data_IF_865008638219
#
_entry.id   IF_865008638219
#
_cell.length_a   1.000
_cell.length_b   1.000
_cell.length_c   1.000
_cell.angle_alpha   90.00
_cell.angle_beta   90.00
_cell.angle_gamma   90.00
#
_symmetry.space_group_name_H-M   'P 1'
#
loop_
_entity.id
_entity.type
_entity.pdbx_description
1 polymer ?
#
# COMPACT_ATOMS: atom_id res chain seq x y z
N UNK A 1 5.77 -8.22 32.87
CA UNK A 1 5.30 -7.06 32.15
C UNK A 1 4.26 -5.91 32.46
N UNK A 2 5.03 -4.70 33.01
CA UNK A 2 3.89 -4.13 32.98
C UNK A 2 3.59 -3.15 32.49
N UNK A 3 1.98 -2.90 31.55
CA UNK A 3 1.63 -2.50 30.45
C UNK A 3 1.52 -0.78 31.02
N UNK A 4 2.58 0.12 30.02
CA UNK A 4 2.71 1.46 30.37
C UNK A 4 1.69 1.91 29.62
N UNK A 5 0.49 2.67 29.76
CA UNK A 5 -0.49 3.10 28.93
C UNK A 5 0.44 4.63 28.54
N UNK A 6 0.40 4.66 27.36
CA UNK A 6 1.22 5.52 26.73
C UNK A 6 0.10 5.91 25.59
N UNK A 7 -0.17 7.64 25.62
CA UNK A 7 -1.39 8.34 25.17
C UNK A 7 -0.69 9.12 23.98
N UNK A 8 -1.50 8.58 22.98
CA UNK A 8 -0.82 9.22 21.44
C UNK A 8 -2.08 10.08 20.89
N UNK A 9 -1.98 11.09 20.14
CA UNK A 9 -2.69 11.54 19.47
C UNK A 9 -2.13 12.20 17.56
N UNK A 10 -3.65 11.99 16.71
CA UNK A 10 -3.05 12.41 15.65
C UNK A 10 -4.39 13.51 15.12
N UNK A 11 -3.95 14.68 14.57
CA UNK A 11 -4.98 15.34 14.07
C UNK A 11 -4.76 15.20 12.61
N UNK A 12 -6.13 14.98 11.82
CA UNK A 12 -5.81 14.40 10.49
C UNK A 12 -7.08 15.57 9.79
N UNK A 13 -6.72 16.45 9.01
CA UNK A 13 -7.69 17.17 7.80
C UNK A 13 -7.02 16.10 7.16
N UNK A 14 -8.35 15.85 5.80
CA UNK A 14 -8.55 15.43 4.59
C UNK A 14 -9.50 16.22 3.78
N UNK A 15 -8.85 16.37 2.57
CA UNK A 15 -9.38 17.08 1.49
C UNK A 15 -9.75 15.67 0.00
N UNK A 16 -10.78 15.83 -0.13
CA UNK A 16 -10.76 14.69 -1.22
C UNK A 16 -11.83 15.74 -2.73
N UNK A 17 -11.44 15.72 -3.47
CA UNK A 17 -12.13 15.77 -4.62
C UNK A 17 -11.76 14.56 -6.02
N UNK A 18 -13.16 14.31 -6.61
CA UNK A 18 -13.56 13.42 -7.10
C UNK A 18 -14.14 13.61 -7.97
N UNK A 19 -14.65 12.96 -9.38
CA UNK A 19 -15.71 12.89 -10.72
C UNK A 19 -15.45 11.12 -10.75
N UNK A 20 -16.76 10.94 -10.44
CA UNK A 20 -17.35 9.45 -11.15
C UNK A 20 -18.38 9.36 -12.35
N UNK A 21 -17.61 10.70 -13.46
CA UNK A 21 -18.02 10.27 -14.76
C UNK A 21 -17.32 8.91 -15.56
N UNK A 22 -18.54 8.70 -16.34
CA UNK A 22 -18.57 7.18 -17.36
C UNK A 22 -17.19 7.08 -17.41
N UNK A 23 -16.66 8.16 -18.55
CA UNK A 23 -15.04 8.20 -19.26
C UNK A 23 -14.26 8.84 -18.29
N UNK A 24 -13.18 8.47 -17.80
CA UNK A 24 -12.26 8.95 -17.33
C UNK A 24 -12.05 9.88 -15.71
N UNK A 25 -13.03 8.50 -15.00
CA UNK A 25 -13.07 9.27 -13.44
C UNK A 25 -11.51 9.03 -12.71
N UNK A 26 -12.29 10.13 -11.84
CA UNK A 26 -10.48 10.77 -10.86
C UNK A 26 -11.14 10.76 -9.26
N UNK A 27 -10.13 10.77 -8.82
CA UNK A 27 -10.39 11.13 -7.55
C UNK A 27 -8.63 11.28 -6.59
N UNK A 28 -8.63 12.54 -6.43
CA UNK A 28 -7.53 13.39 -5.78
C UNK A 28 -7.91 13.87 -4.20
N UNK A 29 -7.10 12.98 -3.45
CA UNK A 29 -6.88 12.88 -2.11
C UNK A 29 -5.70 13.88 -1.43
N UNK A 30 -5.79 14.63 -0.77
CA UNK A 30 -4.89 15.19 0.66
C UNK A 30 -5.04 15.12 1.80
N UNK A 31 -4.30 14.16 2.31
CA UNK A 31 -4.29 13.60 3.77
C UNK A 31 -3.37 14.61 4.68
N UNK A 32 -3.14 15.94 5.46
CA UNK A 32 -2.35 16.36 6.61
C UNK A 32 -2.43 15.89 8.00
N UNK A 33 -1.76 14.55 8.52
CA UNK A 33 -1.69 13.95 9.74
C UNK A 33 -0.42 15.34 10.35
N UNK A 34 -0.90 15.69 12.12
CA UNK A 34 -0.03 16.17 12.52
C UNK A 34 -0.17 15.38 14.09
N UNK A 35 1.54 15.08 14.51
CA UNK A 35 1.35 14.88 15.49
C UNK A 35 1.94 15.15 16.21
N UNK A 36 2.57 14.57 17.95
CA UNK A 36 3.27 15.19 19.24
C UNK A 36 4.86 16.07 18.48
N UNK A 37 5.70 15.01 17.47
CA UNK A 37 7.14 15.88 17.05
C UNK A 37 6.49 15.90 15.42
N UNK A 38 5.77 15.39 14.79
CA UNK A 38 5.73 15.18 13.29
C UNK A 38 4.17 16.13 12.56
N UNK A 39 4.58 16.52 11.27
CA UNK A 39 3.62 16.67 10.00
C UNK A 39 4.34 15.72 9.36
N UNK A 40 2.65 15.18 9.03
CA UNK A 40 2.90 14.28 7.64
C UNK A 40 1.84 14.34 6.51
N UNK A 41 2.61 14.95 4.94
CA UNK A 41 1.44 14.95 4.17
C UNK A 41 1.42 14.35 3.28
N UNK A 42 0.68 13.80 2.70
CA UNK A 42 0.37 12.73 1.34
C UNK A 42 -0.43 13.16 0.47
N UNK A 43 -0.27 13.59 -0.85
CA UNK A 43 -0.94 13.59 -1.63
C UNK A 43 -1.75 12.32 -2.83
N UNK A 44 -2.83 11.42 -2.81
CA UNK A 44 -3.14 10.32 -3.37
C UNK A 44 -3.63 10.80 -4.91
N UNK A 45 -3.79 11.01 -6.44
CA UNK A 45 -4.42 10.81 -7.92
C UNK A 45 -4.30 9.30 -7.98
N UNK A 46 -5.28 9.16 -8.20
CA UNK A 46 -6.19 7.89 -8.88
C UNK A 46 -7.00 8.16 -10.11
N UNK A 47 -7.00 7.96 -11.37
CA UNK A 47 -7.43 8.02 -12.32
C UNK A 47 -7.33 6.40 -13.16
N UNK A 48 -8.73 6.25 -14.07
CA UNK A 48 -8.91 5.59 -14.42
C UNK A 48 -9.07 5.65 -16.04
N UNK A 49 -8.27 5.01 -17.02
CA UNK A 49 -8.14 5.07 -18.65
C UNK A 49 -8.57 4.44 -19.18
N UNK A 50 -10.27 4.51 -19.77
CA UNK A 50 -10.97 3.63 -20.62
C UNK A 50 -10.34 3.46 -21.62
N UNK A 51 -10.38 1.99 -22.04
CA UNK A 51 -10.05 1.51 -23.33
C UNK A 51 -10.94 2.26 -24.89
N UNK A 52 -10.72 2.94 -25.53
CA UNK A 52 -11.40 3.63 -26.65
C UNK A 52 -12.54 2.69 -27.41
N UNK A 53 -12.41 1.22 -27.64
CA UNK A 53 -13.61 0.05 -28.56
C UNK A 53 -13.60 -1.23 -27.48
N UNK A 54 -12.96 -0.83 -26.38
CA UNK A 54 -13.41 -1.94 -25.48
C UNK A 54 -13.46 -2.37 -24.12
N UNK A 55 -14.08 -2.99 -23.39
CA UNK A 55 -14.40 -2.74 -22.77
C UNK A 55 -13.53 -3.19 -21.56
N UNK A 56 -13.39 -2.29 -20.40
CA UNK A 56 -12.41 -2.07 -19.42
C UNK A 56 -11.37 -0.80 -19.47
N UNK A 57 -9.93 -0.80 -18.74
CA UNK A 57 -9.24 0.40 -18.95
C UNK A 57 -8.20 0.04 -18.05
N UNK A 58 -7.14 1.00 -17.68
CA UNK A 58 -6.16 1.02 -17.01
C UNK A 58 -6.28 1.95 -15.96
N UNK A 59 -6.48 1.24 -14.46
CA UNK A 59 -6.72 2.31 -13.44
C UNK A 59 -4.66 3.16 -12.98
N UNK A 60 -4.76 4.07 -12.53
CA UNK A 60 -3.46 4.53 -12.66
C UNK A 60 -3.59 5.31 -10.70
N UNK A 61 -3.08 5.14 -9.95
CA UNK A 61 -2.77 5.39 -9.02
C UNK A 61 -1.02 6.43 -8.64
N UNK A 62 -1.59 7.61 -8.44
CA UNK A 62 -0.08 7.97 -7.99
C UNK A 62 0.08 8.76 -6.64
N UNK A 63 1.41 8.59 -6.11
CA UNK A 63 1.48 9.26 -4.68
C UNK A 63 2.40 9.92 -4.57
N UNK A 64 2.29 10.60 -3.51
CA UNK A 64 3.73 11.76 -2.97
C UNK A 64 3.12 12.22 -1.79
N UNK A 65 4.68 11.83 -1.27
CA UNK A 65 4.11 11.97 0.72
C UNK A 65 5.63 12.83 1.16
N UNK A 66 5.15 13.91 1.97
CA UNK A 66 6.62 14.23 2.66
C UNK A 66 6.16 14.33 4.28
N UNK A 67 7.09 14.08 5.24
CA UNK A 67 7.06 13.69 6.51
C UNK A 67 8.20 14.80 6.99
N UNK A 68 7.62 15.54 7.87
CA UNK A 68 8.44 17.04 8.35
C UNK A 68 8.10 16.53 9.85
N UNK A 69 9.85 16.57 10.65
CA UNK A 69 9.77 16.69 12.31
C UNK A 69 9.23 18.38 12.99
N UNK A 70 8.42 17.96 13.53
CA UNK A 70 7.95 19.91 14.42
C UNK A 70 9.09 20.05 15.48
N UNK A 71 10.13 19.28 15.62
CA UNK A 71 11.20 19.20 16.80
C UNK A 71 12.47 18.94 16.14
N UNK A 72 13.53 18.68 16.83
CA UNK A 72 14.93 18.44 16.00
C UNK A 72 14.83 17.15 15.85
N UNK A 73 15.39 16.34 14.92
CA UNK A 73 15.47 15.12 14.44
C UNK A 73 17.11 14.88 14.91
N UNK A 74 16.36 13.62 16.56
CA UNK A 74 17.06 13.02 17.26
C UNK A 74 16.71 11.38 16.91
N UNK A 75 17.68 10.57 16.61
CA UNK A 75 17.42 9.00 17.31
C UNK A 75 16.61 9.07 17.64
N UNK A 76 16.11 8.84 18.98
CA UNK A 76 15.12 8.92 19.46
C UNK A 76 13.67 9.35 19.35
N UNK A 77 13.72 10.33 18.82
CA UNK A 77 12.77 10.76 17.92
C UNK A 77 11.81 10.06 16.42
N UNK A 78 13.26 9.73 15.83
CA UNK A 78 13.30 8.83 14.80
C UNK A 78 12.29 7.50 15.06
N UNK A 79 12.69 6.66 16.21
CA UNK A 79 12.69 5.79 16.58
C UNK A 79 10.85 5.79 17.13
N UNK A 80 10.13 7.25 18.32
CA UNK A 80 9.29 7.34 18.29
C UNK A 80 8.57 7.51 17.66
N UNK A 81 8.77 8.11 16.20
CA UNK A 81 7.96 8.39 15.17
C UNK A 81 7.84 7.42 13.96
N UNK A 82 8.90 5.98 14.15
CA UNK A 82 8.64 5.10 13.08
C UNK A 82 7.90 4.82 12.25
N UNK A 83 6.39 4.72 13.26
CA UNK A 83 4.92 3.99 13.22
C UNK A 83 4.49 5.29 11.63
N UNK A 84 5.06 6.15 11.63
CA UNK A 84 4.00 7.44 11.30
C UNK A 84 4.80 7.65 9.47
N UNK A 85 6.07 6.94 9.81
CA UNK A 85 6.79 7.19 8.19
C UNK A 85 6.21 6.63 7.14
N UNK A 86 6.68 6.88 5.95
CA UNK A 86 6.58 6.69 4.61
C UNK A 86 7.04 5.19 4.20
N UNK A 87 5.91 4.66 3.37
CA UNK A 87 6.59 2.84 3.04
C UNK A 87 6.06 2.87 1.73
N UNK A 88 7.19 2.47 0.86
CA UNK A 88 7.05 2.04 -0.16
C UNK A 88 6.38 0.78 -0.49
N UNK A 89 6.11 -0.18 0.54
CA UNK A 89 5.21 -1.50 0.42
C UNK A 89 4.09 -0.57 1.18
N UNK A 90 2.62 -1.11 0.95
CA UNK A 90 1.50 -1.24 1.93
C UNK A 90 1.56 -1.29 2.90
N UNK A 91 1.08 -0.35 3.49
CA UNK A 91 1.44 -0.13 5.19
C UNK A 91 0.78 -1.46 5.90
N UNK A 92 1.42 -2.12 6.86
CA UNK A 92 1.01 -3.07 7.78
C UNK A 92 0.43 -2.93 9.20
N UNK A 93 0.00 -3.65 9.90
CA UNK A 93 -1.23 -2.88 10.88
C UNK A 93 -0.09 -2.28 12.02
N UNK A 94 0.64 -2.55 12.44
CA UNK A 94 1.51 -1.26 13.14
C UNK A 94 1.84 0.16 12.80
N UNK A 95 1.39 0.16 11.38
CA UNK A 95 1.62 1.49 10.70
C UNK A 95 0.51 2.30 10.45
N UNK A 96 -0.69 1.76 10.49
CA UNK A 96 -1.68 1.76 10.66
C UNK A 96 -2.42 2.43 12.06
N UNK A 97 -1.79 3.78 12.24
CA UNK A 97 -1.99 4.56 13.37
C UNK A 97 -3.10 5.33 13.04
N UNK A 98 -4.04 5.35 12.42
CA UNK A 98 -5.49 5.98 12.33
C UNK A 98 -6.16 5.06 13.19
N UNK A 99 -5.95 3.63 12.90
CA UNK A 99 -6.94 2.33 12.82
C UNK A 99 -7.45 2.46 11.50
N UNK A 100 -7.49 3.51 10.35
CA UNK A 100 -8.97 3.02 9.51
C UNK A 100 -9.21 1.63 8.73
N UNK A 101 -8.01 0.97 8.88
CA UNK A 101 -8.68 -0.51 8.41
C UNK A 101 -8.42 -1.49 9.06
N UNK A 102 -9.33 -2.64 8.64
CA UNK A 102 -9.58 -3.89 9.61
C UNK A 102 -8.04 -4.04 9.40
N UNK A 103 -7.62 -4.74 10.37
CA UNK A 103 -6.55 -5.72 10.31
C UNK A 103 -6.43 -7.22 11.24
N UNK A 104 -6.44 -8.36 10.30
CA UNK A 104 -6.74 -9.58 11.51
C UNK A 104 -5.65 -9.69 12.38
N UNK A 105 -4.38 -9.53 12.32
CA UNK A 105 -3.33 -9.59 12.79
C UNK A 105 -2.56 -8.34 12.95
N UNK A 106 -3.35 -7.47 13.57
CA UNK A 106 -2.19 -5.45 13.73
C UNK A 106 -0.74 -5.95 13.90
N UNK A 107 0.04 -6.46 15.19
CA UNK A 107 0.94 -6.35 15.65
C UNK A 107 1.71 -8.37 15.65
N UNK A 108 1.20 -8.39 14.49
CA UNK A 108 1.89 -9.54 14.12
C UNK A 108 3.34 -10.28 12.98
N UNK A 109 3.93 -10.59 13.51
CA UNK A 109 5.41 -10.25 12.92
C UNK A 109 5.42 -11.41 11.78
N UNK A 110 4.80 -12.34 12.13
CA UNK A 110 4.48 -14.04 11.47
C UNK A 110 3.59 -14.74 10.79
N UNK A 111 3.79 -15.72 10.52
CA UNK A 111 2.34 -16.11 10.07
C UNK A 111 2.00 -15.70 8.63
N UNK A 112 0.84 -15.98 8.13
CA UNK A 112 -0.25 -14.98 7.10
C UNK A 112 -1.10 -14.01 7.48
N UNK A 113 -1.46 -13.87 8.72
CA UNK A 113 -1.90 -12.33 9.35
C UNK A 113 -0.98 -11.31 8.89
N UNK A 114 0.36 -11.54 9.83
CA UNK A 114 1.45 -10.22 9.18
C UNK A 114 1.58 -10.19 7.37
N UNK A 115 0.92 -10.68 6.55
CA UNK A 115 1.03 -10.62 5.38
C UNK A 115 -0.09 -9.91 5.04
N UNK A 116 -0.54 -9.14 5.69
CA UNK A 116 -1.82 -8.10 5.35
C UNK A 116 -1.31 -6.80 5.91
N UNK A 117 -2.12 -5.84 4.18
CA UNK A 117 -1.44 -5.02 3.91
C UNK A 117 -2.80 -3.53 3.49
N UNK A 118 -2.53 -2.79 3.70
CA UNK A 118 -3.48 -1.90 3.37
C UNK A 118 -2.75 -0.66 2.35
N UNK A 119 -3.88 -0.21 1.44
CA UNK A 119 -3.57 0.80 0.72
C UNK A 119 -3.48 2.13 1.11
N UNK A 120 -1.68 2.30 1.71
CA UNK A 120 -1.31 3.60 1.88
C UNK A 120 -0.12 3.63 0.82
N UNK A 121 0.73 5.17 1.61
CA UNK A 121 1.99 5.28 0.76
C UNK A 121 2.43 4.84 -0.73
N UNK A 122 3.24 3.98 -0.91
CA UNK A 122 4.09 3.48 -2.52
C UNK A 122 2.94 2.70 -2.41
N UNK A 123 2.49 1.75 -1.64
CA UNK A 123 1.18 0.22 -1.94
C UNK A 123 2.45 -0.82 -2.70
N UNK A 124 3.28 -0.75 -2.96
CA UNK A 124 4.19 -2.19 -3.23
C UNK A 124 3.45 -3.15 -2.52
N UNK A 125 3.33 -4.66 -3.42
CA UNK A 125 2.79 -5.48 -2.97
C UNK A 125 3.88 -6.82 -2.26
N UNK A 126 5.02 -6.43 -2.71
CA UNK A 126 6.47 -6.83 -1.79
C UNK A 126 6.45 -6.20 -0.48
N UNK A 127 6.82 -6.73 0.44
CA UNK A 127 6.77 -6.52 1.58
C UNK A 127 8.54 -7.06 2.03
N UNK A 128 9.03 -5.70 3.29
CA UNK A 128 10.57 -6.74 4.09
C UNK A 128 10.10 -6.63 5.45
N UNK A 129 8.98 -7.03 6.19
CA UNK A 129 8.62 -6.86 7.64
C UNK A 129 9.72 -6.91 8.13
N UNK A 130 10.48 -8.40 8.24
CA UNK A 130 11.15 -8.67 9.36
C UNK A 130 13.02 -7.90 9.27
N UNK A 131 12.65 -6.80 8.67
CA UNK A 131 14.20 -5.84 8.28
C UNK A 131 13.51 -4.94 9.58
N UNK A 132 14.44 -4.46 10.66
CA UNK A 132 14.74 -3.57 11.11
C UNK A 132 14.48 -1.93 10.68
N UNK A 133 14.53 -1.46 9.02
CA UNK A 133 14.00 -0.64 9.05
C UNK A 133 14.05 -1.49 7.27
N UNK A 134 12.41 -0.94 6.50
CA UNK A 134 12.24 -1.94 5.55
C UNK A 134 12.66 -1.11 4.67
N UNK A 135 12.96 -1.90 3.51
CA UNK A 135 13.22 -1.18 1.98
C UNK A 135 12.56 -0.25 1.36
N UNK A 136 12.79 0.70 1.09
CA UNK A 136 11.57 2.00 0.75
C UNK A 136 10.62 2.37 1.72
N UNK A 137 11.40 2.47 2.95
CA UNK A 137 11.22 3.42 4.19
C UNK A 137 11.47 4.80 4.28
N UNK A 138 11.00 5.73 5.09
CA UNK A 138 11.19 7.27 4.58
C UNK A 138 10.63 8.02 5.85
N UNK A 139 11.38 8.43 6.35
CA UNK A 139 11.09 9.59 7.00
C UNK A 139 11.40 11.13 6.45
N UNK A 140 11.36 11.33 5.10
CA UNK A 140 11.84 12.40 4.16
C UNK A 140 10.34 12.73 3.27
N UNK A 141 10.81 11.92 2.32
CA UNK A 141 9.94 11.87 1.19
C UNK A 141 9.78 10.64 0.35
N UNK A 142 8.67 10.25 -0.15
CA UNK A 142 8.33 8.99 -1.27
C UNK A 142 7.16 9.45 -1.98
N UNK A 143 7.44 9.01 -3.56
CA UNK A 143 6.83 8.99 -4.46
C UNK A 143 6.94 7.02 -5.49
N UNK A 144 5.36 6.96 -5.81
CA UNK A 144 4.76 6.08 -6.14
C UNK A 144 3.80 6.20 -7.35
N UNK A 145 4.05 5.44 -8.40
CA UNK A 145 3.00 5.24 -9.67
C UNK A 145 2.51 3.93 -9.59
N UNK A 146 1.35 3.60 -9.38
CA UNK A 146 0.64 2.17 -9.55
C UNK A 146 -0.10 2.10 -10.87
N UNK A 147 0.10 1.09 -11.39
CA UNK A 147 -0.85 0.28 -12.68
C UNK A 147 -1.66 -1.19 -12.33
N UNK A 148 -2.74 -0.84 -12.92
CA UNK A 148 -3.82 -1.61 -12.60
C UNK A 148 -4.56 -1.76 -13.95
N UNK A 149 -4.64 -2.90 -14.71
CA UNK A 149 -5.16 -3.34 -16.02
C UNK A 149 -5.81 -4.54 -16.12
N UNK A 150 -6.30 -4.91 -17.22
CA UNK A 150 -6.49 -6.39 -17.09
C UNK A 150 -5.42 -6.90 -18.13
N UNK A 151 -5.73 -8.15 -17.92
CA UNK A 151 -4.17 -9.03 -18.85
C UNK A 151 -4.95 -8.89 -20.04
N UNK A 152 -4.58 -8.40 -21.35
CA UNK A 152 -4.74 -8.96 -22.57
C UNK A 152 -5.70 -10.45 -23.35
N UNK A 153 -6.83 -10.10 -23.73
CA UNK A 153 -7.72 -11.55 -24.06
C UNK A 153 -6.43 -12.51 -24.81
N UNK A 154 -6.14 -11.80 -25.67
CA UNK A 154 -4.96 -12.96 -26.68
C UNK A 154 -3.61 -13.61 -25.95
N UNK A 155 -3.46 -13.14 -24.38
CA UNK A 155 -2.12 -13.60 -23.57
C UNK A 155 -2.87 -13.90 -22.14
N UNK A 156 -4.48 -13.97 -22.00
CA UNK A 156 -4.86 -14.17 -21.19
C UNK A 156 -5.56 -15.89 -20.30
N UNK A 157 -4.17 -16.54 -20.22
CA UNK A 157 -4.72 -17.62 -19.55
C UNK A 157 -5.44 -17.93 -18.60
N UNK A 158 -6.10 -17.14 -17.87
CA UNK A 158 -7.17 -16.99 -16.65
C UNK A 158 -8.24 -16.92 -17.71
N UNK A 159 -8.59 -16.66 -18.86
CA UNK A 159 -10.12 -16.10 -19.40
C UNK A 159 -10.94 -17.40 -18.53
N UNK A 160 -10.57 -18.28 -18.63
CA UNK A 160 -11.88 -19.48 -17.99
C UNK A 160 -11.85 -19.37 -16.51
N UNK A 161 -11.46 -18.45 -15.97
CA UNK A 161 -12.18 -18.52 -14.61
C UNK A 161 -12.99 -17.38 -14.62
N UNK A 162 -14.28 -17.45 -13.32
CA UNK A 162 -15.56 -16.28 -13.12
C UNK A 162 -15.07 -15.02 -12.85
N UNK A 163 -13.98 -14.96 -12.47
CA UNK A 163 -12.45 -13.78 -11.76
C UNK A 163 -11.98 -13.20 -12.49
N UNK A 164 -12.09 -12.06 -12.74
CA UNK A 164 -10.88 -11.35 -13.30
C UNK A 164 -9.30 -11.28 -12.72
N UNK A 165 -8.54 -11.44 -13.25
CA UNK A 165 -7.13 -11.49 -12.72
C UNK A 165 -6.35 -9.88 -12.87
N UNK A 166 -6.40 -8.92 -12.45
CA UNK A 166 -5.93 -7.77 -12.77
C UNK A 166 -4.46 -8.20 -13.33
N UNK A 167 -3.51 -7.67 -13.99
CA UNK A 167 -2.46 -7.58 -13.76
C UNK A 167 -1.86 -6.13 -13.35
N UNK A 168 -0.81 -5.97 -12.07
CA UNK A 168 -0.06 -4.86 -11.80
C UNK A 168 1.31 -4.51 -12.00
N UNK A 169 1.38 -3.19 -12.04
CA UNK A 169 2.42 -2.78 -12.14
C UNK A 169 3.15 -1.68 -11.31
N UNK A 170 3.89 -1.49 -10.07
CA UNK A 170 4.49 -0.21 -9.52
C UNK A 170 5.61 0.02 -9.64
N UNK A 171 5.84 1.20 -9.39
CA UNK A 171 7.60 1.93 -9.54
C UNK A 171 7.54 3.42 -8.60
N UNK A 172 8.77 3.33 -7.77
CA UNK A 172 8.53 4.45 -7.39
C UNK A 172 9.85 4.64 -6.59
N UNK A 173 9.75 5.59 -5.65
CA UNK A 173 10.97 6.39 -5.50
C UNK A 173 11.27 7.52 -4.10
N UNK A 174 12.21 7.04 -3.29
CA UNK A 174 12.02 7.87 -2.23
C UNK A 174 13.30 8.81 -1.23
N UNK A 175 13.05 9.01 -0.36
CA UNK A 175 14.68 10.31 -0.17
C UNK A 175 16.44 9.54 -0.28
N UNK A 176 16.25 8.33 0.60
CA UNK A 176 17.19 7.94 1.16
C UNK A 176 18.18 7.29 -0.03
N UNK A 177 17.06 7.04 -1.49
CA UNK A 177 17.74 6.43 -3.14
C UNK A 177 18.45 7.38 -3.12
N UNK A 178 18.14 8.65 -3.22
CA UNK A 178 19.27 9.81 -3.53
C UNK A 178 20.17 10.21 -2.86
N UNK A 179 20.29 9.68 -1.83
CA UNK A 179 21.37 9.93 -0.59
C UNK A 179 23.05 9.35 -1.54
N UNK A 180 24.15 9.62 -0.75
CA UNK A 180 25.42 9.42 -1.25
C UNK A 180 25.11 7.95 -0.72
N UNK A 181 25.94 6.68 -2.01
CA UNK A 181 26.28 5.61 -1.48
C UNK A 181 24.84 4.82 -1.45
N UNK A 182 23.68 4.80 -2.15
CA UNK A 182 22.24 4.17 -1.46
C UNK A 182 22.56 2.96 -1.91
N UNK A 183 21.62 2.37 -0.05
CA UNK A 183 21.64 0.58 -0.11
C UNK A 183 20.39 0.30 -1.15
N UNK A 184 19.93 0.87 -2.33
CA UNK A 184 18.86 0.51 -3.45
C UNK A 184 18.84 1.12 -4.89
N UNK A 185 18.79 0.94 -5.67
CA UNK A 185 18.63 1.83 -7.13
C UNK A 185 17.84 3.29 -6.39
N UNK A 186 18.09 4.23 -7.57
CA UNK A 186 16.99 5.01 -7.53
C UNK A 186 15.42 5.17 -7.80
N UNK A 187 15.17 3.62 -8.42
CA UNK A 187 13.76 3.57 -8.31
C UNK A 187 13.71 1.90 -8.15
N UNK A 188 12.57 2.02 -7.09
CA UNK A 188 11.97 0.46 -6.91
C UNK A 188 11.23 0.03 -7.80
N UNK A 189 10.94 -0.93 -7.84
CA UNK A 189 9.55 -1.31 -8.64
C UNK A 189 9.19 -3.05 -8.55
N UNK A 190 7.44 -3.20 -8.27
CA UNK A 190 7.62 -4.59 -8.48
C UNK A 190 6.01 -4.44 -9.36
N UNK A 191 6.03 -5.96 -9.56
CA UNK A 191 4.70 -6.63 -10.43
C UNK A 191 4.32 -7.93 -10.14
N UNK A 192 2.91 -8.00 -10.21
CA UNK A 192 2.32 -9.10 -10.08
C UNK A 192 0.58 -9.16 -10.50
N UNK A 193 -0.15 -10.81 -10.16
CA UNK A 193 -1.19 -10.47 -10.09
C UNK A 193 -1.80 -10.10 -8.97
N UNK A 194 -3.48 -9.91 -9.31
CA UNK A 194 -4.26 -9.68 -8.26
C UNK A 194 -5.33 -10.95 -8.56
N UNK A 195 -5.68 -11.08 -7.40
CA UNK A 195 -6.62 -12.41 -6.79
C UNK A 195 -7.86 -11.50 -6.27
N UNK A 196 -8.66 -10.46 -6.93
CA UNK A 196 -10.06 -10.07 -6.17
C UNK A 196 -10.83 -11.48 -5.23
N UNK A 197 -11.24 -11.37 -4.37
CA UNK A 197 -12.08 -12.37 -3.54
C UNK A 197 -13.88 -11.34 -3.35
N UNK A 198 -15.19 -12.23 -3.61
CA UNK A 198 -15.83 -11.33 -2.59
C UNK A 198 -15.91 -9.93 -3.31
N UNK A 199 -16.15 -9.96 -4.40
CA UNK A 199 -16.37 -8.72 -5.21
C UNK A 199 -15.06 -7.71 -4.77
N UNK A 200 -14.16 -7.85 -4.35
CA UNK A 200 -12.69 -7.07 -3.70
C UNK A 200 -12.85 -6.94 -2.74
N UNK A 201 -13.77 -7.49 -1.37
CA UNK A 201 -13.38 -7.30 -0.05
C UNK A 201 -12.03 -7.77 0.39
N UNK A 202 -11.81 -8.93 -0.27
CA UNK A 202 -10.65 -9.60 0.00
C UNK A 202 -9.62 -9.90 -1.34
N UNK A 203 -8.35 -9.13 -1.37
CA UNK A 203 -7.67 -9.07 -2.48
C UNK A 203 -5.98 -9.89 -2.45
N UNK A 204 -5.97 -10.65 -3.06
CA UNK A 204 -4.72 -11.23 -2.67
C UNK A 204 -3.74 -11.12 -3.77
N UNK A 205 -2.58 -10.58 -3.30
CA UNK A 205 -1.62 -9.94 -4.59
C UNK A 205 -0.12 -10.89 -4.54
N UNK A 206 -0.04 -11.67 -5.83
CA UNK A 206 0.89 -12.53 -6.34
C UNK A 206 1.97 -11.48 -6.57
N UNK A 207 3.04 -11.19 -6.03
CA UNK A 207 3.67 -10.31 -6.90
C UNK A 207 5.04 -11.61 -7.36
N UNK A 208 5.63 -11.27 -8.62
CA UNK A 208 5.85 -11.82 -9.44
C UNK A 208 7.48 -11.34 -10.28
N UNK A 209 7.40 -10.33 -10.35
CA UNK A 209 9.12 -9.92 -10.77
C UNK A 209 8.79 -8.24 -9.66
N UNK A 210 10.22 -7.95 -9.35
CA UNK A 210 10.38 -6.96 -8.73
C UNK A 210 11.93 -6.66 -8.10
N UNK A 211 12.45 -5.50 -8.33
CA UNK A 211 13.76 -4.80 -8.01
C UNK A 211 14.77 -6.10 -7.25
N UNK A 212 16.01 -5.88 -7.49
CA UNK A 212 17.09 -6.41 -6.95
C UNK A 212 17.20 -6.96 -5.44
N UNK A 213 17.03 -5.78 -4.85
CA UNK A 213 17.23 -5.73 -3.42
C UNK A 213 16.09 -6.13 -2.73
N UNK A 214 14.88 -6.86 -3.77
CA UNK A 214 13.74 -7.63 -2.60
C UNK A 214 13.92 -8.88 -3.14
N UNK A 215 14.42 -9.17 -4.27
CA UNK A 215 14.89 -10.29 -4.46
C UNK A 215 16.10 -11.34 -3.32
N UNK A 216 16.81 -10.10 -3.02
CA UNK A 216 18.30 -10.25 -2.29
C UNK A 216 17.83 -11.02 -0.73
N UNK A 217 16.58 -9.77 -0.43
CA UNK A 217 16.26 -10.12 0.89
C UNK A 217 15.23 -11.47 1.16
N UNK A 218 14.08 -11.72 0.53
CA UNK A 218 13.47 -12.56 -0.04
C UNK A 218 14.45 -13.97 0.26
N UNK A 219 15.54 -14.27 -0.32
CA UNK A 219 16.57 -15.34 -0.70
C UNK A 219 17.35 -15.59 0.94
N UNK A 220 17.95 -14.37 1.57
CA UNK A 220 18.34 -14.12 2.51
C UNK A 220 17.47 -14.57 4.36
N UNK A 221 16.41 -14.01 4.11
CA UNK A 221 15.44 -13.62 5.05
C UNK A 221 14.40 -14.46 5.12
N UNK A 222 13.57 -15.29 4.19
CA UNK A 222 12.55 -15.40 4.49
C UNK A 222 12.20 -16.74 4.68
N UNK A 223 13.74 -17.59 4.28
CA UNK A 223 14.21 -19.20 4.58
C UNK A 223 13.22 -20.21 3.34
N UNK A 224 12.48 -21.04 4.37
CA UNK A 224 11.75 -22.05 3.45
C UNK A 224 10.25 -21.20 3.35
N UNK A 225 9.36 -22.08 2.21
CA UNK A 225 8.17 -21.24 2.07
C UNK A 225 8.45 -19.97 1.51
N UNK A 226 9.09 -19.33 1.27
CA UNK A 226 9.64 -17.85 0.52
C UNK A 226 8.17 -17.12 -0.16
N UNK A 227 8.07 -18.32 -1.24
CA UNK A 227 7.10 -17.72 -1.90
C UNK A 227 5.56 -17.18 -1.44
N UNK A 228 5.30 -18.04 -0.45
CA UNK A 228 3.65 -18.36 0.12
C UNK A 228 4.10 -16.77 0.86
N UNK A 229 5.43 -16.78 1.64
CA UNK A 229 5.55 -15.83 2.55
C UNK A 229 5.51 -14.20 1.91
N UNK A 230 5.87 -14.40 0.47
CA UNK A 230 6.34 -13.32 0.02
C UNK A 230 4.66 -12.76 -0.54
N UNK A 231 3.66 -13.41 -0.75
CA UNK A 231 2.26 -13.35 -0.95
C UNK A 231 1.87 -12.25 -0.06
N UNK A 232 0.64 -10.93 -0.89
CA UNK A 232 0.25 -10.28 0.22
C UNK A 232 -1.18 -10.03 0.21
N UNK A 233 -1.91 -9.40 1.17
CA UNK A 233 -3.55 -9.44 1.00
C UNK A 233 -3.75 -8.29 1.38
N UNK A 234 -4.85 -7.54 1.19
CA UNK A 234 -5.66 -6.66 2.01
C UNK A 234 -6.86 -7.00 2.28
N UNK A 235 -7.56 -6.58 3.37
CA UNK A 235 -9.14 -6.22 3.64
C UNK A 235 -9.79 -5.07 3.19
N UNK A 236 -10.93 -4.70 2.24
CA UNK A 236 -11.14 -3.57 2.13
C UNK A 236 -12.81 -3.43 2.76
N UNK A 237 -13.26 -3.25 4.28
CA UNK A 237 -14.45 -3.22 4.22
C UNK A 237 -15.05 -2.14 3.62
N UNK A 238 -14.18 -1.28 2.62
CA UNK A 238 -15.33 -0.15 2.44
C UNK A 238 -16.14 -0.11 1.00
N UNK A 239 -15.86 -1.35 0.10
CA UNK A 239 -16.58 -2.33 -0.83
C UNK A 239 -17.48 -2.48 -0.09
N UNK A 240 -17.45 -3.21 1.25
CA UNK A 240 -19.08 -3.76 2.00
C UNK A 240 -20.28 -2.94 1.62
N UNK A 241 -20.66 -2.49 0.38
CA UNK A 241 -21.85 -1.60 0.44
C UNK A 241 -22.93 -2.75 1.00
N UNK A 242 -23.19 -2.46 2.60
CA UNK A 242 -24.16 -3.35 3.00
C UNK A 242 -25.68 -3.59 2.49
N UNK A 243 -25.52 -2.11 1.43
CA UNK A 243 -27.47 -1.39 1.07
C UNK A 243 -27.38 -2.60 -0.35
N UNK A 244 -26.03 -3.13 -0.35
CA UNK A 244 -26.23 -3.87 -2.03
C UNK A 244 -25.96 -5.40 -1.54
N UNK A 245 -26.15 -5.93 -0.17
CA UNK A 245 -25.90 -7.25 0.32
C UNK A 245 -27.13 -7.54 0.79
N UNK A 246 -28.59 -6.58 1.02
CA UNK A 246 -29.95 -6.91 0.83
C UNK A 246 -30.59 -5.87 0.14
N UNK A 247 -31.22 -6.84 -0.12
CA UNK A 247 -32.68 -5.09 -0.93
C UNK A 247 -33.73 -4.88 0.13
N UNK A 248 -34.01 -5.96 1.15
CA UNK A 248 -34.89 -5.57 2.49
C UNK A 248 -34.75 -4.98 4.31
N UNK A 249 -33.50 -4.02 3.39
CA UNK A 249 -33.11 -3.10 4.53
C UNK A 249 -33.40 -2.27 4.61
N UNK A 250 -34.81 -1.20 4.67
CA UNK A 250 -35.63 -0.24 4.61
C UNK A 250 -34.65 0.72 5.50
N UNK A 251 -34.04 1.86 5.32
CA UNK A 251 -33.49 2.91 6.03
C UNK A 251 -34.21 3.79 7.41
#
# INVERSE_FOLDING_TARGET
>A
VEKTTEKSYVNQIKITTLDNRILYPYNFNLTIDQGKSFVRAGFTANYHFNYKNKKGGIDARFFAGKFFYTSDKTFVKQYETDRYHLNMSGAKGYEDYTYSDYFIGRNEFEGWQSQQIMQRDGFFKVRTDLLSSKIGKTDDWLMALNFSGNIPDAINIFNLLPVKIPLKFFVGTYSEAWKENPATGKFLYDAGLQLPLFKGLVNIYVPILYSKVFADYFKSTLGDKKFAKTISFSIDLQQLQLNKLSRYIPL
#
